data_IF_012311074040
#
_entry.id   IF_012311074040
#
_cell.length_a   1.000
_cell.length_b   1.000
_cell.length_c   1.000
_cell.angle_alpha   90.00
_cell.angle_beta   90.00
_cell.angle_gamma   90.00
#
_symmetry.space_group_name_H-M   'P 1'
#
loop_
_entity.id
_entity.type
_entity.pdbx_description
1 polymer ?
#
# COMPACT_ATOMS: atom_id res chain seq x y z
N UNK A 1 10.27 -24.96 15.95
CA UNK A 1 10.21 -26.52 15.48
C UNK A 1 11.26 -27.13 15.02
N UNK A 2 11.76 -27.92 15.22
CA UNK A 2 13.25 -28.76 14.68
C UNK A 2 12.79 -29.42 13.16
N UNK A 3 11.12 -29.43 13.03
CA UNK A 3 10.68 -29.82 11.70
C UNK A 3 10.02 -28.78 10.98
N UNK A 4 10.42 -27.84 11.13
CA UNK A 4 9.60 -26.36 10.42
C UNK A 4 10.61 -26.06 8.88
N UNK A 5 9.89 -24.95 8.36
CA UNK A 5 10.71 -24.63 6.93
C UNK A 5 10.85 -23.14 7.50
N UNK A 6 12.23 -22.34 7.08
CA UNK A 6 12.13 -21.19 7.36
C UNK A 6 11.76 -20.48 5.47
N UNK A 7 10.68 -19.91 5.86
CA UNK A 7 9.92 -18.96 4.63
C UNK A 7 11.24 -17.32 4.26
N UNK A 8 12.13 -17.28 3.63
CA UNK A 8 12.60 -16.59 3.80
C UNK A 8 12.64 -15.45 2.22
N UNK A 9 12.37 -14.04 2.57
CA UNK A 9 12.54 -12.98 1.28
C UNK A 9 13.76 -12.55 1.10
N UNK A 10 14.25 -13.03 -0.05
CA UNK A 10 15.70 -12.81 -0.85
C UNK A 10 15.59 -11.08 -1.32
N UNK A 11 14.24 -10.36 -1.71
CA UNK A 11 14.66 -9.02 -1.77
C UNK A 11 15.01 -8.39 -0.90
N UNK A 12 15.30 -8.64 0.77
CA UNK A 12 15.44 -7.76 2.08
C UNK A 12 17.32 -8.20 2.22
N UNK A 13 18.02 -7.05 2.71
CA UNK A 13 19.62 -6.72 2.90
C UNK A 13 19.87 -7.62 4.04
N UNK A 14 18.71 -8.36 5.11
CA UNK A 14 19.66 -9.42 6.02
C UNK A 14 19.29 -10.86 5.22
N UNK A 15 19.11 -11.35 3.87
CA UNK A 15 18.15 -12.90 3.62
C UNK A 15 19.73 -13.57 3.50
N UNK A 16 20.81 -13.07 3.28
CA UNK A 16 22.01 -13.92 3.36
C UNK A 16 21.82 -14.16 4.81
N UNK A 17 22.03 -13.47 5.51
CA UNK A 17 22.35 -13.78 7.23
C UNK A 17 21.32 -14.90 7.49
N UNK A 18 20.15 -14.53 7.55
CA UNK A 18 19.08 -15.60 7.60
C UNK A 18 19.60 -16.84 7.36
N UNK A 19 19.40 -16.92 5.52
CA UNK A 19 20.20 -18.25 5.16
C UNK A 19 21.49 -18.78 5.99
N UNK A 20 22.06 -18.16 5.99
CA UNK A 20 23.01 -18.54 7.22
C UNK A 20 22.96 -18.99 8.55
N UNK A 21 22.13 -18.38 9.10
CA UNK A 21 21.40 -18.89 10.37
C UNK A 21 20.80 -20.04 9.91
N UNK A 22 19.98 -20.54 9.20
CA UNK A 22 18.99 -21.58 8.80
C UNK A 22 19.56 -22.68 8.32
N UNK A 23 21.20 -22.88 8.22
CA UNK A 23 21.31 -23.95 7.92
C UNK A 23 21.11 -25.38 8.02
N UNK A 24 20.60 -25.73 8.89
CA UNK A 24 20.35 -27.32 9.67
C UNK A 24 18.72 -27.42 9.25
N UNK A 25 18.65 -26.84 8.65
CA UNK A 25 16.36 -26.25 8.14
C UNK A 25 16.57 -26.87 7.02
N UNK A 26 15.10 -26.95 6.52
CA UNK A 26 15.04 -26.82 4.87
C UNK A 26 14.52 -25.13 5.06
N UNK A 27 14.89 -24.66 4.18
CA UNK A 27 14.67 -23.12 3.37
C UNK A 27 14.09 -23.43 2.35
N UNK A 28 13.00 -22.34 2.18
CA UNK A 28 11.98 -22.03 1.15
C UNK A 28 12.30 -20.73 0.77
N UNK A 29 13.06 -20.39 -0.25
CA UNK A 29 12.89 -18.62 -0.40
C UNK A 29 12.00 -18.21 -1.53
N UNK A 30 11.98 -16.55 -1.47
CA UNK A 30 10.88 -15.87 -2.23
C UNK A 30 11.30 -14.87 -3.01
N UNK A 31 10.69 -14.43 -3.74
CA UNK A 31 11.06 -13.14 -4.24
C UNK A 31 10.19 -12.76 -5.05
N UNK A 32 9.97 -11.39 -5.65
CA UNK A 32 9.46 -10.78 -6.62
C UNK A 32 10.40 -9.64 -7.39
N UNK A 33 11.70 -9.39 -6.82
CA UNK A 33 12.72 -8.75 -7.58
C UNK A 33 14.06 -10.04 -8.18
N UNK A 34 14.09 -11.17 -7.68
CA UNK A 34 15.35 -12.30 -8.26
C UNK A 34 14.50 -13.75 -8.59
N UNK A 35 14.70 -13.79 -10.21
CA UNK A 35 14.55 -15.47 -10.72
C UNK A 35 15.02 -16.16 -9.74
N UNK A 36 16.27 -16.51 -9.19
CA UNK A 36 16.41 -17.70 -8.64
C UNK A 36 16.38 -17.82 -7.08
N UNK A 37 14.84 -17.30 -6.53
CA UNK A 37 14.51 -17.74 -5.70
C UNK A 37 13.11 -19.27 -6.07
N UNK A 38 13.11 -19.88 -4.96
CA UNK A 38 11.99 -20.91 -5.27
C UNK A 38 10.51 -20.66 -5.24
N UNK A 39 10.13 -19.97 -4.95
CA UNK A 39 8.66 -18.84 -5.53
C UNK A 39 8.98 -16.96 -6.09
N UNK A 40 8.79 -17.21 -7.06
CA UNK A 40 8.55 -15.91 -7.54
C UNK A 40 7.23 -15.65 -7.95
N UNK A 41 7.56 -13.75 -8.26
CA UNK A 41 6.09 -13.62 -9.07
C UNK A 41 7.11 -12.60 -10.36
N UNK A 42 6.41 -13.87 -11.47
CA UNK A 42 7.04 -13.14 -12.72
C UNK A 42 6.13 -12.22 -13.69
N UNK A 43 6.27 -11.77 -15.02
CA UNK A 43 5.32 -10.99 -15.65
C UNK A 43 4.33 -10.20 -14.90
N UNK A 44 4.57 -9.44 -14.04
CA UNK A 44 3.77 -8.69 -12.98
C UNK A 44 3.55 -7.13 -13.56
N UNK A 45 1.89 -7.11 -14.14
CA UNK A 45 1.08 -6.00 -14.91
C UNK A 45 0.92 -5.69 -13.70
N UNK A 46 0.30 -4.14 -14.21
CA UNK A 46 -0.70 -3.20 -13.05
C UNK A 46 -1.48 -2.76 -13.76
N UNK A 47 -3.21 -3.25 -13.76
CA UNK A 47 -4.44 -3.26 -14.47
C UNK A 47 -5.01 -1.29 -14.20
N UNK A 48 -5.62 -1.21 -15.01
CA UNK A 48 -6.70 0.03 -14.73
C UNK A 48 -6.83 0.33 -13.42
N UNK A 49 -7.49 -0.65 -12.64
CA UNK A 49 -8.12 -0.48 -11.59
C UNK A 49 -6.89 -0.61 -10.44
N UNK A 50 -5.40 -0.39 -10.48
CA UNK A 50 -4.26 -0.09 -9.99
C UNK A 50 -3.74 -1.43 -9.46
N UNK A 51 -5.06 -2.72 -9.52
CA UNK A 51 -4.73 -4.37 -9.16
C UNK A 51 -3.50 -5.05 -9.92
N UNK A 52 -3.01 -5.61 -9.76
CA UNK A 52 -1.64 -6.18 -9.97
C UNK A 52 -2.39 -8.06 -10.59
N UNK A 53 -1.84 -8.09 -11.49
CA UNK A 53 -1.97 -9.69 -12.78
C UNK A 53 -0.38 -9.98 -12.36
N UNK A 54 -0.42 -11.11 -12.19
CA UNK A 54 1.65 -11.68 -12.19
C UNK A 54 1.49 -13.27 -12.58
N UNK A 55 2.53 -13.75 -13.12
CA UNK A 55 2.40 -15.35 -12.64
C UNK A 55 3.21 -15.53 -11.25
N UNK A 56 2.48 -16.39 -10.85
CA UNK A 56 3.20 -17.37 -9.43
C UNK A 56 3.85 -18.15 -10.24
N UNK A 57 5.30 -18.42 -9.82
CA UNK A 57 6.24 -19.60 -9.94
C UNK A 57 6.58 -20.31 -9.09
N UNK A 58 6.80 -21.91 -9.07
CA UNK A 58 7.10 -22.80 -7.75
C UNK A 58 8.20 -23.83 -8.74
N UNK A 59 9.73 -23.51 -8.85
CA UNK A 59 10.15 -24.45 -9.99
C UNK A 59 9.43 -24.25 -11.46
N UNK A 60 9.28 -25.30 -12.03
CA UNK A 60 8.27 -25.63 -13.24
C UNK A 60 7.28 -25.15 -13.20
N UNK A 61 6.41 -25.15 -12.16
CA UNK A 61 4.95 -24.51 -12.47
C UNK A 61 4.54 -23.18 -12.06
N UNK A 62 3.85 -23.09 -12.80
CA UNK A 62 3.52 -21.17 -13.14
C UNK A 62 2.18 -21.27 -13.36
N UNK A 63 1.73 -20.39 -12.57
CA UNK A 63 -0.04 -19.83 -12.81
C UNK A 63 -0.09 -18.32 -12.53
N UNK A 64 -1.02 -17.89 -13.58
CA UNK A 64 -1.63 -16.60 -13.64
C UNK A 64 -2.21 -16.18 -12.46
N UNK A 65 -2.00 -14.66 -12.29
CA UNK A 65 -2.51 -14.30 -10.18
C UNK A 65 -3.44 -13.36 -10.96
N UNK A 66 -4.60 -12.87 -10.56
CA UNK A 66 -5.01 -11.57 -10.37
C UNK A 66 -5.36 -11.34 -9.20
N UNK A 67 -4.95 -10.49 -8.43
CA UNK A 67 -5.01 -10.08 -7.29
C UNK A 67 -6.56 -8.71 -7.35
N UNK A 68 -7.38 -9.04 -6.33
CA UNK A 68 -8.49 -7.89 -6.27
C UNK A 68 -8.14 -6.85 -5.27
N UNK A 69 -6.78 -6.70 -5.37
CA UNK A 69 -6.01 -6.00 -3.97
C UNK A 69 -4.89 -5.05 -4.67
N UNK A 70 -4.99 -3.30 -4.62
CA UNK A 70 -4.09 -2.55 -5.56
C UNK A 70 -2.83 -2.74 -5.16
N UNK A 71 -1.93 -2.51 -5.54
CA UNK A 71 -0.35 -1.96 -5.29
C UNK A 71 1.10 -3.49 -5.62
N UNK A 72 1.76 -3.12 -6.22
CA UNK A 72 2.74 -3.73 -6.20
C UNK A 72 3.27 -4.54 -4.98
N UNK A 73 2.62 -3.57 -3.80
CA UNK A 73 3.24 -4.22 -2.74
C UNK A 73 2.63 -5.55 -1.77
N UNK A 74 0.75 -5.49 -2.77
CA UNK A 74 0.53 -6.63 -2.71
C UNK A 74 0.70 -7.41 -3.09
N UNK A 75 1.62 -7.72 -4.31
CA UNK A 75 2.32 -9.14 -5.05
C UNK A 75 3.34 -9.18 -4.03
N UNK A 76 3.88 -8.65 -3.30
CA UNK A 76 5.39 -8.99 -2.94
C UNK A 76 4.29 -10.00 -1.05
N UNK A 77 3.21 -9.45 -0.61
CA UNK A 77 2.48 -10.08 0.53
C UNK A 77 1.91 -11.53 -0.51
N UNK A 78 1.13 -11.61 -1.65
CA UNK A 78 0.76 -12.83 -2.08
C UNK A 78 1.69 -13.43 -2.50
N UNK A 79 3.46 -13.14 -2.98
CA UNK A 79 4.01 -14.48 -2.86
C UNK A 79 4.67 -14.66 -1.74
N UNK A 80 4.55 -13.96 -0.85
CA UNK A 80 5.45 -14.52 1.07
C UNK A 80 4.46 -15.26 1.20
N UNK A 81 2.73 -15.21 1.53
CA UNK A 81 1.78 -16.09 1.78
C UNK A 81 1.97 -17.26 0.74
N UNK A 82 2.09 -17.09 -0.27
CA UNK A 82 2.36 -18.72 -1.01
C UNK A 82 3.22 -19.07 -0.92
N UNK A 83 4.46 -18.57 -0.66
CA UNK A 83 5.50 -20.00 -0.18
C UNK A 83 5.27 -20.11 0.98
N UNK A 84 4.39 -19.52 2.21
CA UNK A 84 4.24 -19.85 3.33
C UNK A 84 3.25 -21.16 3.18
N UNK A 85 2.42 -20.97 2.23
CA UNK A 85 1.38 -22.16 1.67
C UNK A 85 2.07 -23.03 1.31
N UNK A 86 3.12 -23.11 0.28
CA UNK A 86 3.92 -24.18 -0.48
C UNK A 86 4.93 -25.11 0.85
N UNK A 87 5.07 -23.99 1.98
CA UNK A 87 6.02 -25.03 2.91
C UNK A 87 4.84 -25.53 3.93
N UNK A 88 3.86 -25.61 3.92
CA UNK A 88 2.70 -26.35 4.73
C UNK A 88 2.09 -27.18 3.81
N UNK A 89 2.44 -27.48 2.37
CA UNK A 89 2.57 -28.90 1.59
C UNK A 89 0.76 -28.24 0.56
N UNK A 90 0.54 -27.17 0.72
CA UNK A 90 -0.79 -26.73 -0.31
C UNK A 90 -0.47 -26.42 -1.59
N UNK A 91 -1.41 -27.22 -2.29
CA UNK A 91 -0.67 -27.04 -3.78
C UNK A 91 -0.96 -25.50 -4.20
N UNK A 92 -0.27 -25.36 -5.60
CA UNK A 92 -0.44 -23.84 -6.11
C UNK A 92 -1.63 -23.43 -6.72
N UNK A 93 -2.61 -24.44 -6.91
CA UNK A 93 -4.50 -24.64 -7.87
C UNK A 93 -4.90 -24.03 -5.89
N UNK A 94 -4.88 -24.30 -5.07
CA UNK A 94 -5.47 -23.83 -4.20
C UNK A 94 -5.13 -23.24 -3.73
N UNK A 95 -3.48 -22.58 -3.59
CA UNK A 95 -2.71 -21.39 -3.32
C UNK A 95 -3.27 -20.06 -4.61
N UNK A 96 -3.38 -19.93 -5.93
CA UNK A 96 -4.57 -19.19 -6.91
C UNK A 96 -5.84 -19.40 -6.37
N UNK A 97 -6.37 -20.45 -6.38
CA UNK A 97 -7.86 -19.70 -5.53
C UNK A 97 -7.68 -18.63 -4.62
N UNK A 98 -7.10 -19.24 -3.55
CA UNK A 98 -7.04 -18.68 -2.37
C UNK A 98 -6.77 -16.84 -2.72
N UNK A 99 -5.64 -16.84 -3.60
CA UNK A 99 -5.28 -15.07 -3.40
C UNK A 99 -6.19 -14.38 -4.25
N UNK A 100 -6.99 -14.98 -5.47
CA UNK A 100 -7.97 -14.67 -6.26
C UNK A 100 -9.33 -14.02 -5.76
N UNK A 101 -9.35 -14.98 -4.37
CA UNK A 101 -11.00 -14.88 -3.16
C UNK A 101 -10.25 -13.62 -2.42
N UNK A 102 -9.10 -13.04 -2.22
CA UNK A 102 -8.95 -12.47 -1.13
C UNK A 102 -9.87 -11.10 -1.17
N UNK A 103 -10.67 -10.67 0.16
CA UNK A 103 -11.27 -9.79 -0.04
C UNK A 103 -10.74 -8.76 0.64
N UNK A 104 -10.76 -7.09 0.38
CA UNK A 104 -9.90 -5.90 0.33
C UNK A 104 -10.45 -6.00 2.03
N UNK A 105 -9.31 -5.46 2.68
CA UNK A 105 -9.60 -5.06 4.45
C UNK A 105 -9.71 -3.60 4.53
N UNK A 106 -11.25 -3.32 5.54
CA UNK A 106 -11.41 -1.98 5.64
C UNK A 106 -10.24 -1.20 5.91
N UNK A 107 -9.86 -0.08 5.34
CA UNK A 107 -8.56 1.05 5.51
C UNK A 107 -7.38 0.63 4.86
N UNK A 108 -6.91 -0.47 4.20
CA UNK A 108 -5.95 -0.94 3.14
C UNK A 108 -6.32 -0.77 1.65
N UNK A 109 -5.93 0.33 1.42
CA UNK A 109 -5.81 0.50 -0.13
C UNK A 109 -7.45 0.00 -0.79
N UNK A 110 -8.75 0.36 -0.02
CA UNK A 110 -9.93 -0.26 -0.55
C UNK A 110 -10.48 1.31 -1.64
N UNK A 111 -10.60 1.23 -2.39
CA UNK A 111 -10.73 2.32 -3.39
C UNK A 111 -12.55 1.87 -3.43
N UNK A 112 -12.75 3.25 -3.59
CA UNK A 112 -13.86 3.71 -3.27
C UNK A 112 -14.35 4.75 -4.46
N UNK A 113 -15.58 4.72 -5.30
CA UNK A 113 -15.72 5.61 -6.26
C UNK A 113 -16.92 6.02 -5.82
N UNK A 114 -16.90 7.25 -5.52
CA UNK A 114 -17.95 7.99 -4.69
C UNK A 114 -18.53 8.59 -5.59
N UNK A 115 -18.28 9.61 -6.63
CA UNK A 115 -19.06 10.22 -7.60
C UNK A 115 -18.12 9.30 -8.98
N UNK A 116 -18.78 9.58 -10.76
CA UNK A 116 -18.23 9.29 -11.95
C UNK A 116 -16.65 10.46 -12.09
N UNK A 117 -16.88 11.09 -11.28
CA UNK A 117 -15.27 11.89 -11.22
C UNK A 117 -14.55 11.94 -9.98
N UNK A 118 -15.16 11.38 -8.69
CA UNK A 118 -14.10 11.06 -7.67
C UNK A 118 -14.29 9.74 -7.08
N UNK A 119 -12.80 9.61 -7.24
CA UNK A 119 -12.37 8.50 -6.69
C UNK A 119 -12.13 8.45 -5.29
N UNK A 120 -11.79 7.42 -4.16
CA UNK A 120 -11.11 7.82 -3.06
C UNK A 120 -10.58 6.26 -2.44
N UNK A 121 -8.81 6.57 -1.92
CA UNK A 121 -8.45 5.19 -1.83
C UNK A 121 -8.52 5.08 -0.23
N UNK A 122 -9.10 4.41 0.55
CA UNK A 122 -8.79 4.40 1.96
C UNK A 122 -7.80 3.93 2.03
N UNK A 123 -6.80 3.89 2.84
CA UNK A 123 -5.69 3.29 3.65
C UNK A 123 -5.41 4.30 5.16
N UNK A 124 -6.41 4.04 5.81
CA UNK A 124 -6.51 4.30 6.89
C UNK A 124 -6.55 3.37 8.42
N UNK A 125 -6.38 2.12 8.36
CA UNK A 125 -5.56 1.11 9.08
C UNK A 125 -4.50 1.70 10.10
N UNK A 126 -3.42 1.85 9.24
CA UNK A 126 -2.51 2.44 9.86
C UNK A 126 -1.16 2.56 8.95
N UNK A 127 -0.02 3.22 9.29
CA UNK A 127 0.93 4.38 8.69
C UNK A 127 2.22 4.06 9.27
N UNK A 128 3.24 3.76 8.13
CA UNK A 128 4.60 3.66 8.57
C UNK A 128 5.17 4.64 7.09
N UNK A 129 6.64 4.91 7.18
CA UNK A 129 7.17 5.76 5.68
C UNK A 129 6.65 4.36 4.41
N UNK A 130 7.52 3.31 4.67
CA UNK A 130 7.45 2.39 3.62
C UNK A 130 5.94 1.93 3.11
N UNK A 131 4.91 2.03 3.79
CA UNK A 131 3.54 2.29 3.29
C UNK A 131 3.39 3.42 3.34
N UNK A 132 3.21 4.29 3.35
CA UNK A 132 3.16 5.61 2.90
C UNK A 132 3.92 5.72 1.10
N UNK A 133 4.74 5.45 1.26
CA UNK A 133 5.65 5.46 -0.42
C UNK A 133 4.69 4.95 -1.10
N UNK A 134 4.47 3.37 -0.62
CA UNK A 134 3.89 2.16 -1.57
C UNK A 134 2.11 2.67 -1.89
N UNK A 135 1.76 3.37 -0.83
CA UNK A 135 0.62 3.87 -0.96
C UNK A 135 0.37 5.70 -2.23
N UNK A 136 1.29 6.35 -1.96
CA UNK A 136 1.85 6.99 -2.75
C UNK A 136 2.31 7.01 -4.90
N UNK A 137 2.66 5.76 -4.92
CA UNK A 137 3.04 5.06 -5.98
C UNK A 137 1.53 4.19 -6.56
N UNK A 138 1.09 3.93 -6.33
CA UNK A 138 -0.25 3.96 -6.45
C UNK A 138 -1.43 4.97 -6.96
N UNK A 139 -1.29 5.99 -5.82
CA UNK A 139 -2.06 7.02 -6.25
C UNK A 139 -1.61 7.80 -7.10
N UNK A 140 -0.24 7.62 -7.23
CA UNK A 140 0.59 8.26 -8.71
C UNK A 140 0.38 7.67 -10.48
N UNK A 141 -0.15 6.61 -10.10
CA UNK A 141 -0.50 5.64 -11.27
C UNK A 141 -1.85 5.68 -11.55
N UNK A 142 -2.60 6.52 -10.61
CA UNK A 142 -4.11 7.21 -11.43
C UNK A 142 -4.22 8.66 -12.32
N UNK A 143 -5.15 8.21 -12.41
CA UNK A 143 -5.88 9.79 -13.26
C UNK A 143 -6.30 10.44 -12.37
N UNK A 144 -6.46 11.79 -13.61
CA UNK A 144 -6.89 12.66 -12.95
C UNK A 144 -5.82 13.87 -12.24
N UNK A 145 -6.63 14.73 -10.89
CA UNK A 145 -5.79 15.44 -9.88
C UNK A 145 -5.94 14.92 -9.05
N UNK A 146 -4.56 14.44 -8.48
CA UNK A 146 -4.31 12.96 -7.55
C UNK A 146 -4.22 14.24 -6.27
N UNK A 147 -4.40 13.19 -4.98
CA UNK A 147 -4.45 14.69 -3.89
C UNK A 147 -4.25 13.47 -2.55
N UNK A 148 -2.71 13.43 -1.96
CA UNK A 148 -2.55 12.70 -0.71
C UNK A 148 -3.13 13.86 0.53
N UNK A 149 -4.20 13.11 1.18
CA UNK A 149 -4.86 13.51 2.32
C UNK A 149 -4.29 12.61 3.57
N UNK A 150 -3.40 13.32 4.16
CA UNK A 150 -2.45 12.88 5.40
C UNK A 150 -2.65 13.19 6.64
N UNK A 151 -3.05 12.20 7.59
CA UNK A 151 -2.92 12.61 9.03
C UNK A 151 -1.01 11.38 9.25
N UNK A 152 -1.07 11.77 10.33
CA UNK A 152 0.12 11.25 11.47
C UNK A 152 0.66 10.26 11.55
N UNK A 153 2.24 10.10 11.23
CA UNK A 153 2.65 8.54 11.49
C UNK A 153 3.09 8.62 12.83
N UNK A 154 2.75 7.47 13.79
CA UNK A 154 2.88 7.13 14.64
C UNK A 154 3.88 6.29 15.02
N UNK A 155 4.77 5.73 16.01
CA UNK A 155 6.03 5.21 16.95
C UNK A 155 7.09 4.82 16.36
N UNK A 156 6.99 6.02 15.77
CA UNK A 156 7.98 6.64 14.84
C UNK A 156 9.61 6.95 15.73
N UNK A 157 9.85 7.32 16.87
CA UNK A 157 10.83 7.60 17.96
C UNK A 157 10.87 9.16 17.39
N UNK A 158 12.34 9.19 17.61
CA UNK A 158 13.21 10.22 17.58
C UNK A 158 13.14 11.18 15.92
N UNK A 159 13.06 10.34 14.65
CA UNK A 159 13.24 10.70 13.45
C UNK A 159 12.09 11.01 12.82
N UNK A 160 10.83 11.10 13.84
CA UNK A 160 9.46 11.41 13.13
C UNK A 160 9.29 12.64 12.06
N UNK A 161 9.82 13.64 12.77
CA UNK A 161 9.54 14.94 11.64
C UNK A 161 10.89 14.34 10.34
N UNK A 162 11.86 13.96 10.34
CA UNK A 162 12.71 13.61 9.37
C UNK A 162 11.98 12.61 8.13
N UNK A 163 11.17 11.80 8.97
CA UNK A 163 10.09 10.51 7.82
C UNK A 163 9.07 11.42 7.22
N UNK A 164 8.73 12.17 7.90
CA UNK A 164 7.20 13.03 7.53
C UNK A 164 7.65 13.88 6.41
N UNK A 165 9.01 14.50 7.09
CA UNK A 165 9.35 15.83 5.46
C UNK A 165 9.91 14.85 4.27
N UNK A 166 10.25 13.35 4.81
CA UNK A 166 10.55 12.42 3.32
C UNK A 166 9.39 11.90 2.48
N UNK A 167 8.20 11.47 3.27
CA UNK A 167 6.89 11.48 2.72
C UNK A 167 6.52 12.51 1.77
N UNK A 168 6.33 14.15 2.15
CA UNK A 168 6.14 15.19 1.34
C UNK A 168 7.00 15.10 0.07
N UNK A 169 8.15 14.65 0.27
CA UNK A 169 9.53 14.98 -0.67
C UNK A 169 8.71 13.70 -1.78
N UNK A 170 8.73 12.60 -1.36
CA UNK A 170 8.62 11.71 -2.27
C UNK A 170 6.97 11.88 -3.16
N UNK A 171 6.54 12.34 -2.61
CA UNK A 171 4.85 13.11 -3.49
C UNK A 171 5.14 13.80 -4.13
N UNK A 172 6.25 14.69 -3.65
CA UNK A 172 6.35 15.76 -4.87
C UNK A 172 7.44 15.13 -5.71
N UNK A 173 7.98 14.24 -5.66
CA UNK A 173 9.13 13.36 -6.72
C UNK A 173 8.19 12.75 -7.64
N UNK A 174 6.98 11.73 -7.29
CA UNK A 174 6.13 11.12 -7.77
C UNK A 174 4.79 12.02 -8.60
N UNK A 175 5.16 13.40 -8.88
CA UNK A 175 4.62 14.39 -9.40
C UNK A 175 2.79 14.40 -8.97
N UNK A 176 2.56 14.21 -7.11
CA UNK A 176 1.19 14.12 -6.92
C UNK A 176 0.77 15.76 -6.96
N UNK A 177 -0.43 15.71 -7.44
CA UNK A 177 -0.32 17.43 -7.78
C UNK A 177 -0.92 18.28 -6.07
N UNK A 178 -1.56 17.46 -5.61
CA UNK A 178 -1.40 18.26 -3.90
C UNK A 178 -1.64 17.21 -2.94
N UNK A 179 -1.12 17.85 -1.50
CA UNK A 179 -1.02 17.32 -0.58
C UNK A 179 -1.73 18.23 0.51
N UNK A 180 -2.59 17.47 1.21
CA UNK A 180 -3.46 18.24 2.15
C UNK A 180 -2.80 17.53 3.55
N UNK A 181 -2.62 18.14 4.58
CA UNK A 181 -2.54 17.60 6.22
C UNK A 181 -3.30 17.85 7.25
N UNK A 182 -3.31 16.90 8.11
CA UNK A 182 -3.96 17.29 9.57
C UNK A 182 -3.03 16.73 10.53
N UNK A 183 -3.34 17.34 11.74
CA UNK A 183 -2.00 16.65 12.69
C UNK A 183 -0.92 17.20 12.83
N UNK A 184 -0.17 17.09 14.14
CA UNK A 184 1.18 18.33 14.39
C UNK A 184 2.52 17.50 13.65
N UNK A 185 2.72 16.29 13.45
CA UNK A 185 3.90 15.65 12.29
C UNK A 185 3.68 16.08 11.39
N UNK A 186 2.12 15.75 10.69
CA UNK A 186 1.95 15.88 9.09
C UNK A 186 2.52 16.53 8.62
N UNK A 187 2.42 18.11 9.38
CA UNK A 187 2.71 19.42 8.73
C UNK A 187 3.80 19.56 8.51
N UNK A 188 4.70 19.14 8.64
CA UNK A 188 6.40 18.76 8.19
C UNK A 188 6.34 18.56 6.69
N UNK A 189 5.29 17.59 6.34
CA UNK A 189 5.22 16.90 5.01
C UNK A 189 4.58 17.63 3.93
N UNK A 190 3.52 18.39 4.59
CA UNK A 190 3.08 19.64 3.81
C UNK A 190 3.83 20.82 3.62
N UNK A 191 4.89 21.26 4.39
CA UNK A 191 5.56 21.84 4.08
C UNK A 191 6.92 21.64 3.29
N UNK A 192 7.49 20.58 3.30
CA UNK A 192 8.23 19.69 2.45
C UNK A 192 7.69 19.21 1.07
N UNK A 193 6.20 19.24 0.71
CA UNK A 193 5.72 19.17 -0.90
C UNK A 193 5.47 20.81 -0.98
N UNK A 194 5.24 21.59 -0.12
CA UNK A 194 4.55 22.83 -0.88
C UNK A 194 3.26 22.89 -0.83
N UNK A 195 2.43 21.68 0.21
CA UNK A 195 1.23 21.74 0.28
C UNK A 195 0.28 22.27 0.99
N UNK A 196 -0.98 22.17 1.74
CA UNK A 196 -2.01 22.35 2.83
C UNK A 196 -2.08 21.88 3.97
N UNK A 197 -1.66 22.32 5.27
CA UNK A 197 -2.15 22.10 6.32
C UNK A 197 -2.93 22.79 7.12
N UNK A 198 -3.96 21.69 7.67
CA UNK A 198 -4.94 22.24 8.48
C UNK A 198 -5.44 21.38 10.35
N UNK A 199 -5.73 23.00 10.80
CA UNK A 199 -6.10 22.53 11.95
C UNK A 199 -6.78 21.64 12.67
N UNK A 200 -7.50 21.24 11.94
CA UNK A 200 -8.46 20.01 12.22
C UNK A 200 -9.22 19.43 10.80
N UNK A 201 -9.91 18.37 11.13
CA UNK A 201 -10.39 17.77 10.06
C UNK A 201 -11.87 18.18 9.04
N UNK A 202 -12.20 19.27 10.03
CA UNK A 202 -13.51 19.97 9.53
C UNK A 202 -12.94 21.31 8.86
N UNK A 203 -11.63 21.79 8.90
CA UNK A 203 -11.37 22.72 7.91
C UNK A 203 -10.61 22.19 6.52
N UNK A 204 -9.90 20.61 6.94
CA UNK A 204 -9.59 19.91 5.79
C UNK A 204 -10.54 19.49 4.85
N UNK A 205 -11.65 18.76 5.49
CA UNK A 205 -13.20 18.67 4.72
C UNK A 205 -13.50 19.65 3.81
N UNK A 206 -13.52 20.90 4.20
CA UNK A 206 -14.22 22.35 3.59
C UNK A 206 -13.44 22.55 2.33
N UNK A 207 -12.19 22.42 2.24
CA UNK A 207 -10.87 22.31 1.38
C UNK A 207 -11.01 21.48 0.70
N UNK A 208 -11.58 19.94 0.89
CA UNK A 208 -11.78 18.81 0.06
C UNK A 208 -12.77 19.06 -0.77
N UNK A 209 -13.89 19.41 -0.04
CA UNK A 209 -15.20 20.42 -1.15
C UNK A 209 -14.77 20.93 -2.12
N UNK A 210 -14.03 22.16 -1.72
CA UNK A 210 -13.74 22.71 -3.07
C UNK A 210 -12.77 22.33 -3.97
N UNK A 211 -11.43 21.90 -3.76
CA UNK A 211 -10.77 20.85 -4.76
C UNK A 211 -11.57 19.79 -5.71
N UNK A 212 -12.67 19.27 -5.13
CA UNK A 212 -13.26 18.53 -5.70
C UNK A 212 -14.96 18.70 -6.75
N UNK A 213 -15.44 20.13 -6.16
CA UNK A 213 -15.86 21.06 -6.86
C UNK A 213 -15.54 21.73 -7.73
N UNK A 214 -13.89 22.46 -8.05
CA UNK A 214 -13.00 22.61 -9.14
C UNK A 214 -12.56 21.63 -10.07
N UNK A 215 -12.70 20.59 -9.99
CA UNK A 215 -11.48 19.67 -10.35
C UNK A 215 -12.52 18.74 -11.54
N UNK A 216 -12.18 18.58 -12.55
CA UNK A 216 -13.14 17.85 -13.34
C UNK A 216 -13.07 16.29 -13.10
N UNK A 217 -11.42 15.57 -12.24
CA UNK A 217 -11.60 14.18 -12.13
C UNK A 217 -10.44 14.24 -11.33
N UNK A 218 -10.40 13.59 -9.61
CA UNK A 218 -10.13 13.48 -8.65
C UNK A 218 -10.37 12.20 -7.94
N UNK A 219 -8.90 11.39 -7.62
CA UNK A 219 -8.74 10.63 -7.17
C UNK A 219 -7.95 11.65 -5.79
N UNK A 220 -8.04 10.82 -4.51
CA UNK A 220 -7.92 11.06 -3.17
C UNK A 220 -7.50 9.59 -3.00
N UNK A 221 -6.22 10.05 -2.22
CA UNK A 221 -5.47 8.89 -0.95
C UNK A 221 -5.42 9.24 0.77
N UNK A 222 -6.32 8.92 1.06
CA UNK A 222 -6.87 8.84 2.37
C UNK A 222 -5.37 8.18 3.42
N UNK A 223 -4.74 8.45 4.37
CA UNK A 223 -3.85 7.72 4.83
C UNK A 223 -3.41 8.24 6.57
N UNK A 224 -2.96 7.53 7.33
CA UNK A 224 -2.54 7.92 8.93
C UNK A 224 -2.34 6.93 9.66
N UNK A 225 -1.43 6.65 10.45
CA UNK A 225 -1.51 5.95 11.71
C UNK A 225 -3.22 5.85 12.22
N UNK A 226 -3.20 4.72 12.88
CA UNK A 226 -4.77 4.35 13.91
C UNK A 226 -4.81 5.44 14.51
N UNK A 227 -4.03 6.23 15.44
CA UNK A 227 -4.28 7.23 16.43
C UNK A 227 -4.75 8.30 15.36
N UNK A 228 -4.45 8.86 14.82
CA UNK A 228 -4.84 9.60 13.75
C UNK A 228 -6.09 9.95 13.49
N UNK A 229 -7.06 8.52 13.63
CA UNK A 229 -8.43 8.55 13.13
C UNK A 229 -8.74 9.17 11.76
N UNK A 230 -8.33 8.97 11.03
CA UNK A 230 -8.68 9.40 9.58
C UNK A 230 -9.41 8.44 8.63
N UNK A 231 -9.95 7.50 9.39
CA UNK A 231 -11.33 6.82 8.97
C UNK A 231 -12.49 7.65 8.89
N UNK A 232 -12.34 8.94 9.90
CA UNK A 232 -13.36 9.73 10.29
C UNK A 232 -13.66 10.48 8.76
N UNK A 233 -12.82 11.26 7.76
CA UNK A 233 -12.29 11.69 6.86
C UNK A 233 -13.19 10.80 5.77
N UNK A 234 -12.75 9.73 5.42
CA UNK A 234 -12.93 8.73 4.49
C UNK A 234 -14.96 8.70 4.79
N UNK A 235 -15.22 8.58 6.24
CA UNK A 235 -16.61 8.64 6.44
C UNK A 235 -17.10 10.14 6.04
N UNK A 236 -16.73 10.83 6.30
CA UNK A 236 -17.85 12.31 6.01
C UNK A 236 -17.79 12.03 4.25
N UNK A 237 -16.56 11.92 3.68
CA UNK A 237 -16.81 12.08 2.31
C UNK A 237 -17.92 11.22 1.71
N UNK A 238 -17.74 9.94 1.51
CA UNK A 238 -18.40 8.83 1.82
C UNK A 238 -20.11 9.11 2.20
N UNK A 239 -20.42 9.80 2.62
CA UNK A 239 -21.94 10.24 3.32
C UNK A 239 -22.39 11.70 2.69
N UNK A 240 -21.59 12.24 2.43
CA UNK A 240 -22.35 13.31 1.58
C UNK A 240 -22.63 13.05 0.24
N UNK A 241 -22.42 11.97 -0.15
CA UNK A 241 -22.95 11.38 -1.68
C UNK A 241 -24.66 10.92 -1.43
N UNK A 242 -24.76 10.47 -0.17
CA UNK A 242 -25.85 9.57 0.06
C UNK A 242 -27.24 10.62 0.36
N UNK A 243 -26.70 11.81 0.51
CA UNK A 243 -27.85 13.13 0.84
C UNK A 243 -27.84 13.97 -0.25
#
# INVERSE_FOLDING_TARGET
KPSGTAVINLDLAWSDAWLSEFTDKQCLTFSTEHNNADVVAENICILDTGCCQFDLCNGKARKSVTLPVPGIHSVKNAVAAAACCIAAGVSLDQIVMGLTAVKPVAGRLNLHQLTDNIALFDDTYNANPDSFMAAIDVLANTQGYRLLVMGDMAELGEKAMEMHCEIGRYAAEKGIEGLYSVGVLSAVASDAFGGNHFSDKQALMAALDDVCAKKSKVTLLVKGSRSSGMEEVVTMLSNKEKS
#
